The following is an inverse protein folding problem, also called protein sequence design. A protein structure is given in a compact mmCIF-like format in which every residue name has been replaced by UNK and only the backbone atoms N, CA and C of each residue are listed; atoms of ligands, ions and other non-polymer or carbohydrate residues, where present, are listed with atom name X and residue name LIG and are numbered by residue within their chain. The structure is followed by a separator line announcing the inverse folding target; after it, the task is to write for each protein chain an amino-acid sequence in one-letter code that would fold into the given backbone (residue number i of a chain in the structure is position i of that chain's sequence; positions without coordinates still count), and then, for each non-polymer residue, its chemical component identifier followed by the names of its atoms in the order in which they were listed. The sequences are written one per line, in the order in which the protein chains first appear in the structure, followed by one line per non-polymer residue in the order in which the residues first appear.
data_IF_671528328882
#
_entry.id   IF_671528328882
#
_cell.length_a   1.000
_cell.length_b   1.000
_cell.length_c   1.000
_cell.angle_alpha   90.00
_cell.angle_beta   90.00
_cell.angle_gamma   90.00
#
_symmetry.space_group_name_H-M   'P 1'
#
loop_
_entity.id
_entity.type
_entity.pdbx_description
1 polymer ?
#
# COMPACT_ATOMS: atom_id res chain seq x y z
N UNK A 1 -21.16 -21.32 23.13
CA UNK A 1 -22.26 -19.85 23.69
C UNK A 1 -21.49 -18.82 23.53
N UNK A 2 -20.63 -18.93 24.69
CA UNK A 2 -20.09 -17.49 24.50
C UNK A 2 -19.23 -16.92 23.52
N UNK A 3 -18.55 -17.87 22.52
CA UNK A 3 -17.65 -17.20 21.59
C UNK A 3 -18.61 -16.68 20.62
N UNK A 4 -19.93 -16.87 20.59
CA UNK A 4 -21.03 -16.94 19.50
C UNK A 4 -21.44 -15.27 19.50
N UNK A 5 -21.57 -14.99 20.89
CA UNK A 5 -22.47 -13.47 21.85
C UNK A 5 -21.31 -12.43 21.45
N UNK A 6 -20.22 -12.83 21.71
CA UNK A 6 -18.32 -12.20 21.76
C UNK A 6 -18.30 -11.78 20.18
N UNK A 7 -18.29 -12.63 19.16
CA UNK A 7 -18.60 -12.42 17.94
C UNK A 7 -19.69 -11.72 17.33
N UNK A 8 -20.85 -11.80 18.02
CA UNK A 8 -21.84 -10.95 17.11
C UNK A 8 -21.75 -9.04 17.61
N UNK A 9 -21.41 -9.04 18.94
CA UNK A 9 -21.72 -7.89 19.40
C UNK A 9 -20.26 -7.32 19.36
N UNK A 10 -18.64 -7.90 19.11
CA UNK A 10 -17.59 -7.50 18.44
C UNK A 10 -17.37 -6.91 17.03
N UNK A 11 -17.22 -8.18 16.09
CA UNK A 11 -17.67 -8.12 14.69
C UNK A 11 -18.81 -7.38 14.09
N UNK A 12 -18.74 -6.31 13.64
CA UNK A 12 -20.65 -6.17 13.65
C UNK A 12 -20.84 -7.08 12.57
N UNK A 13 -22.22 -6.64 12.58
CA UNK A 13 -23.11 -7.46 11.62
C UNK A 13 -23.05 -7.58 10.16
N UNK A 14 -22.96 -6.11 10.02
CA UNK A 14 -22.84 -5.83 8.59
C UNK A 14 -21.22 -6.20 7.94
N UNK A 15 -20.03 -6.87 8.77
CA UNK A 15 -19.23 -7.19 8.56
C UNK A 15 -18.99 -8.75 8.13
N UNK A 16 -19.79 -9.17 8.88
CA UNK A 16 -20.16 -10.63 9.18
C UNK A 16 -20.90 -11.37 7.79
N UNK A 17 -21.77 -10.53 7.93
CA UNK A 17 -22.49 -10.95 6.82
C UNK A 17 -22.56 -11.39 5.41
N UNK A 18 -21.72 -10.85 5.06
CA UNK A 18 -21.13 -11.14 3.65
C UNK A 18 -20.94 -12.78 3.46
N UNK A 19 -19.66 -12.79 4.80
CA UNK A 19 -19.44 -14.39 4.94
C UNK A 19 -20.65 -15.17 5.32
N UNK A 20 -21.63 -14.91 5.83
CA UNK A 20 -22.41 -15.75 6.25
C UNK A 20 -23.58 -15.94 4.75
N UNK A 21 -23.35 -15.11 4.17
CA UNK A 21 -24.57 -15.29 2.96
C UNK A 21 -23.81 -16.25 1.31
N UNK A 22 -22.37 -16.13 1.63
CA UNK A 22 -21.83 -16.72 0.56
C UNK A 22 -21.45 -18.30 1.72
N UNK A 23 -21.73 -18.67 2.95
CA UNK A 23 -21.50 -19.83 3.26
C UNK A 23 -23.32 -20.26 3.53
N UNK A 24 -24.27 -19.77 3.19
CA UNK A 24 -25.35 -20.18 3.23
C UNK A 24 -25.81 -20.34 4.14
N UNK A 25 -25.54 -19.00 5.45
CA UNK A 25 -26.15 -18.97 7.13
C UNK A 25 -25.03 -19.76 7.60
N UNK A 26 -24.79 -20.75 7.34
CA UNK A 26 -23.14 -21.43 8.23
C UNK A 26 -22.17 -21.00 8.73
N UNK A 27 -22.44 -20.60 10.14
CA UNK A 27 -21.86 -19.66 11.30
C UNK A 27 -20.41 -19.91 11.46
N UNK A 28 -20.50 -21.36 11.39
CA UNK A 28 -18.95 -21.88 11.56
C UNK A 28 -17.83 -21.55 10.37
N UNK A 29 -18.66 -22.09 9.53
CA UNK A 29 -17.99 -21.64 8.06
C UNK A 29 -17.95 -20.34 7.46
N UNK A 30 -18.47 -19.38 7.87
CA UNK A 30 -18.67 -18.24 7.71
C UNK A 30 -17.54 -17.36 8.70
N UNK A 31 -17.17 -17.82 9.73
CA UNK A 31 -16.67 -17.14 10.69
C UNK A 31 -14.91 -17.57 10.12
N UNK A 32 -14.83 -19.31 9.98
CA UNK A 32 -13.22 -19.77 9.60
C UNK A 32 -12.93 -18.94 8.41
N UNK A 33 -14.05 -18.66 7.18
CA UNK A 33 -13.63 -18.14 6.35
C UNK A 33 -13.24 -16.12 6.51
N UNK A 34 -14.00 -15.73 8.01
CA UNK A 34 -13.64 -14.58 7.85
C UNK A 34 -11.98 -14.16 8.93
N UNK A 35 -11.97 -15.53 9.34
CA UNK A 35 -10.61 -15.53 10.57
C UNK A 35 -9.24 -16.02 9.31
N UNK A 36 -9.67 -16.81 8.23
CA UNK A 36 -8.67 -17.21 6.92
C UNK A 36 -8.42 -15.50 6.29
N UNK A 37 -9.52 -14.98 6.13
CA UNK A 37 -8.79 -13.57 5.23
C UNK A 37 -8.52 -12.77 6.44
N UNK A 38 -8.54 -12.82 7.90
CA UNK A 38 -7.57 -11.81 8.24
C UNK A 38 -5.90 -12.23 8.60
N UNK A 39 -6.10 -13.59 8.37
CA UNK A 39 -4.39 -14.36 7.99
C UNK A 39 -3.37 -14.32 6.65
N UNK A 40 -4.62 -13.94 5.58
CA UNK A 40 -4.40 -13.34 4.67
C UNK A 40 -3.80 -12.49 4.46
N UNK A 41 -4.97 -11.58 4.89
CA UNK A 41 -4.44 -9.77 5.08
C UNK A 41 -2.82 -9.35 5.67
N UNK A 42 -2.90 -10.48 6.92
CA UNK A 42 -1.09 -10.25 7.55
C UNK A 42 -0.36 -10.71 6.81
N UNK A 43 -0.49 -11.49 5.93
CA UNK A 43 0.91 -12.22 5.17
C UNK A 43 0.93 -11.56 3.81
N UNK A 44 -0.16 -10.41 3.51
CA UNK A 44 0.67 -8.57 2.59
C UNK A 44 1.73 -8.16 3.68
N UNK A 45 1.42 -7.78 5.02
CA UNK A 45 2.10 -7.03 5.44
C UNK A 45 3.38 -6.99 5.41
N UNK A 46 4.87 -7.87 4.90
CA UNK A 46 5.60 -7.31 4.44
C UNK A 46 6.09 -6.87 3.08
N UNK A 47 5.39 -7.72 2.22
CA UNK A 47 5.37 -6.74 0.73
C UNK A 47 4.76 -5.32 0.59
N UNK A 48 3.71 -5.33 1.33
CA UNK A 48 3.07 -3.77 1.46
C UNK A 48 4.31 -3.03 1.92
N UNK A 49 4.82 -3.27 3.08
CA UNK A 49 5.36 -2.28 4.42
C UNK A 49 6.92 -1.99 3.03
N UNK A 50 7.75 -3.08 2.41
CA UNK A 50 8.89 -3.19 1.99
C UNK A 50 8.70 -2.10 0.66
N UNK A 51 7.38 -2.26 0.13
CA UNK A 51 7.13 -1.65 -1.32
C UNK A 51 6.64 -0.08 -0.65
N UNK A 52 6.11 -0.01 0.01
CA UNK A 52 5.77 1.56 0.68
C UNK A 52 7.41 2.64 1.00
N UNK A 53 8.14 1.66 1.51
CA UNK A 53 9.49 2.30 1.70
C UNK A 53 10.66 2.77 1.04
N UNK A 54 10.41 1.38 -0.17
CA UNK A 54 11.14 1.39 -1.16
C UNK A 54 10.57 2.48 -2.27
N UNK A 55 9.26 2.38 -2.42
CA UNK A 55 8.70 4.12 -2.98
C UNK A 55 9.37 5.20 -2.78
N UNK A 56 8.85 4.67 -1.25
CA UNK A 56 8.94 6.48 -0.85
C UNK A 56 10.42 6.80 -1.12
N UNK A 57 11.22 5.84 -0.71
CA UNK A 57 12.83 6.51 -0.53
C UNK A 57 13.39 7.00 -1.92
N UNK A 58 13.16 6.27 -2.72
CA UNK A 58 13.11 6.42 -4.42
C UNK A 58 12.99 7.50 -4.86
N UNK A 59 11.52 7.72 -4.50
CA UNK A 59 10.76 8.95 -5.14
C UNK A 59 11.99 10.53 -4.39
N UNK A 60 11.83 10.34 -2.65
CA UNK A 60 12.39 11.56 -2.15
C UNK A 60 13.64 11.29 -2.75
N UNK A 61 14.32 10.29 -3.12
CA UNK A 61 15.63 10.75 -3.58
C UNK A 61 15.83 11.18 -4.85
N UNK A 62 15.37 10.79 -6.05
CA UNK A 62 14.84 11.25 -7.26
C UNK A 62 14.25 12.99 -7.22
N UNK A 63 13.57 13.24 -6.05
CA UNK A 63 13.03 14.49 -5.96
C UNK A 63 13.92 15.81 -5.21
N UNK A 64 14.59 15.08 -4.06
CA UNK A 64 16.44 15.78 -3.72
C UNK A 64 17.22 16.39 -4.79
N UNK A 65 17.40 15.24 -5.46
CA UNK A 65 18.39 15.50 -6.51
C UNK A 65 17.58 16.81 -7.51
N UNK A 66 16.31 16.38 -8.15
CA UNK A 66 15.73 17.64 -8.91
C UNK A 66 15.66 19.26 -7.95
N UNK A 67 15.14 18.92 -7.25
CA UNK A 67 15.53 20.24 -6.58
C UNK A 67 16.44 20.55 -5.75
N UNK A 68 17.28 19.92 -5.79
CA UNK A 68 18.88 20.29 -5.12
C UNK A 68 18.57 20.94 -3.63
N UNK A 69 17.62 20.03 -3.13
CA UNK A 69 17.02 20.02 -1.68
C UNK A 69 16.58 18.64 -1.12
N UNK A 70 17.31 19.08 0.42
CA UNK A 70 16.72 17.87 1.57
C UNK A 70 15.13 17.91 2.18
N UNK A 71 14.75 18.98 1.93
CA UNK A 71 13.45 19.62 2.37
C UNK A 71 12.77 20.39 0.89
N UNK A 72 12.95 19.47 -0.45
CA UNK A 72 11.82 19.52 -1.77
C UNK A 72 10.94 20.14 -1.56
N UNK A 73 10.00 19.63 -0.29
CA UNK A 73 8.54 19.36 0.30
C UNK A 73 8.40 21.01 -0.11
N UNK A 74 9.32 21.59 1.26
CA UNK A 74 9.04 22.91 1.17
C UNK A 74 10.04 24.12 0.44
N UNK A 75 10.94 24.01 -0.99
CA UNK A 75 11.53 24.12 -1.92
C UNK A 75 10.21 25.26 -2.68
N UNK A 76 10.43 26.35 -3.40
CA UNK A 76 9.16 27.27 -3.88
C UNK A 76 8.71 26.27 -5.38
N UNK A 77 9.71 25.95 -5.69
CA UNK A 77 9.87 25.19 -7.00
C UNK A 77 8.89 23.99 -7.35
N UNK A 78 8.98 22.95 -5.94
CA UNK A 78 7.92 21.96 -5.69
C UNK A 78 6.91 22.78 -5.60
N UNK A 79 6.59 23.35 -4.61
CA UNK A 79 5.17 24.55 -4.36
C UNK A 79 4.57 24.67 -5.37
N UNK A 80 5.37 25.16 -6.57
CA UNK A 80 4.49 25.74 -7.63
C UNK A 80 3.86 25.07 -8.40
N UNK A 81 4.27 23.51 -8.11
CA UNK A 81 3.67 22.35 -9.10
C UNK A 81 2.79 21.42 -8.62
N UNK A 82 2.99 21.53 -6.88
CA UNK A 82 2.21 20.55 -6.21
C UNK A 82 0.26 20.93 -6.46
N UNK A 83 -0.18 20.19 -6.02
CA UNK A 83 -1.84 20.96 -5.46
C UNK A 83 -1.75 20.99 -4.23
N UNK A 84 -3.31 21.24 -3.80
CA UNK A 84 -3.77 21.84 -2.76
C UNK A 84 -3.48 20.20 -1.89
N UNK A 85 -3.42 19.08 -2.40
CA UNK A 85 -3.42 17.81 -1.65
C UNK A 85 -1.98 17.59 -1.42
N UNK A 86 -1.08 18.24 -2.08
CA UNK A 86 0.07 17.70 -1.67
C UNK A 86 0.31 18.31 -0.18
N UNK A 87 -0.09 20.05 -0.64
CA UNK A 87 0.71 20.92 0.61
C UNK A 87 -0.29 20.74 1.57
N UNK A 88 -1.45 20.16 1.73
CA UNK A 88 -2.15 19.84 3.33
C UNK A 88 -1.76 18.47 3.73
N UNK A 89 -1.49 17.53 2.84
CA UNK A 89 -1.17 16.44 3.49
C UNK A 89 1.09 16.82 4.08
N UNK A 90 1.00 17.65 3.71
CA UNK A 90 2.80 17.96 3.72
C UNK A 90 2.67 18.77 5.48
N UNK A 91 1.42 19.76 5.56
CA UNK A 91 1.20 20.37 6.86
C UNK A 91 0.05 19.62 7.80
N UNK A 92 -0.33 18.39 7.58
CA UNK A 92 -0.90 17.59 8.60
C UNK A 92 0.53 16.95 8.74
N UNK A 93 1.02 16.52 7.92
CA UNK A 93 2.38 15.37 8.67
C UNK A 93 3.31 16.23 9.69
N UNK A 94 3.32 17.92 9.51
CA UNK A 94 4.08 18.71 10.12
C UNK A 94 3.16 18.82 11.55
N UNK A 95 2.10 18.73 11.21
CA UNK A 95 1.13 19.05 12.48
C UNK A 95 1.48 17.83 13.18
N UNK A 96 1.15 16.29 12.87
CA UNK A 96 1.19 15.36 13.53
C UNK A 96 2.56 15.12 14.21
N UNK A 97 3.78 15.54 13.74
CA UNK A 97 5.03 15.43 14.12
C UNK A 97 5.43 16.41 15.69
N UNK A 98 4.64 17.38 15.41
CA UNK A 98 4.73 18.83 16.67
C UNK A 98 3.88 18.18 17.32
N UNK A 99 2.31 17.37 17.02
CA UNK A 99 1.16 17.06 18.19
C UNK A 99 2.14 16.23 19.73
N UNK A 100 3.12 15.14 18.60
CA UNK A 100 3.92 14.25 19.14
C UNK A 100 5.16 14.64 20.33
N UNK A 101 5.48 15.89 20.10
CA UNK A 101 6.61 16.78 20.58
C UNK A 101 7.78 16.34 19.96
N UNK A 102 8.07 16.23 18.72
CA UNK A 102 9.42 15.61 18.07
C UNK A 102 9.63 16.85 17.22
N UNK A 103 10.60 16.74 17.01
CA UNK A 103 11.34 17.70 16.05
C UNK A 103 10.94 17.46 14.52
N UNK A 104 10.65 18.54 13.88
CA UNK A 104 10.85 18.43 12.37
C UNK A 104 12.29 18.21 11.82
N UNK A 105 12.43 17.01 11.12
CA UNK A 105 12.94 16.87 10.30
C UNK A 105 13.01 16.11 8.73
N UNK A 106 13.21 16.46 7.97
CA UNK A 106 13.36 15.63 6.21
C UNK A 106 12.96 14.20 6.62
N UNK A 107 13.53 13.68 7.37
CA UNK A 107 13.32 12.17 7.10
C UNK A 107 11.81 11.66 7.88
N UNK A 108 11.54 12.41 9.07
CA UNK A 108 10.67 12.28 9.17
C UNK A 108 9.38 12.68 8.80
N UNK A 109 9.37 14.17 8.18
CA UNK A 109 8.16 14.38 7.12
C UNK A 109 7.80 13.14 6.12
N UNK A 110 9.22 12.50 5.51
CA UNK A 110 8.72 11.94 4.34
C UNK A 110 8.55 10.26 5.26
N UNK A 111 8.46 10.14 6.06
CA UNK A 111 8.15 8.87 6.90
C UNK A 111 6.70 9.00 7.47
N UNK A 112 6.21 10.08 7.48
CA UNK A 112 5.10 10.24 7.85
C UNK A 112 3.94 10.68 6.86
N UNK A 113 4.60 10.64 5.40
CA UNK A 113 3.75 10.77 4.40
C UNK A 113 3.47 9.62 4.14
N UNK A 114 2.00 9.27 3.81
CA UNK A 114 1.38 8.16 3.95
C UNK A 114 1.61 7.26 2.21
N UNK A 115 1.16 6.61 1.95
CA UNK A 115 1.53 5.65 0.79
C UNK A 115 0.61 6.18 -0.16
N UNK A 116 -0.64 6.91 0.53
CA UNK A 116 -1.49 7.62 -1.05
C UNK A 116 -0.78 8.91 -1.92
N UNK A 117 -0.11 9.44 -0.30
CA UNK A 117 0.61 10.83 -0.80
C UNK A 117 1.71 10.27 -1.88
N UNK A 118 2.12 9.15 -1.97
CA UNK A 118 3.65 9.09 -3.02
C UNK A 118 2.83 8.70 -4.21
N UNK A 119 2.10 7.80 -3.89
CA UNK A 119 1.26 7.42 -5.16
C UNK A 119 0.70 8.40 -6.37
N UNK A 120 -0.13 9.65 -5.52
CA UNK A 120 -0.43 10.83 -6.15
C UNK A 120 0.49 11.42 -6.64
N UNK A 121 2.01 11.25 -6.32
CA UNK A 121 2.90 12.04 -7.50
C UNK A 121 2.62 11.64 -9.09
N UNK A 122 2.09 10.48 -9.56
CA UNK A 122 1.99 9.25 -10.51
C UNK A 122 0.70 10.32 -11.05
N UNK A 123 -0.08 11.22 -10.90
CA UNK A 123 -1.76 11.40 -11.40
C UNK A 123 -1.05 12.35 -12.28
N UNK A 124 -1.88 12.38 -13.72
CA UNK A 124 -2.12 12.68 -14.98
C UNK A 124 -1.46 14.43 -14.77
N UNK A 125 -2.07 15.45 -13.51
CA UNK A 125 -1.97 16.80 -13.96
C UNK A 125 0.01 16.72 -13.69
N UNK A 126 0.44 15.78 -12.53
CA UNK A 126 2.06 15.65 -12.87
C UNK A 126 3.30 15.29 -13.83
N UNK A 127 2.59 14.46 -15.44
CA UNK A 127 3.16 14.56 -16.43
C UNK A 127 4.20 15.41 -16.78
N UNK A 128 3.49 16.85 -16.88
CA UNK A 128 4.75 17.51 -17.49
C UNK A 128 5.43 18.28 -16.32
N UNK A 129 5.31 17.61 -15.06
CA UNK A 129 6.27 18.42 -14.00
C UNK A 129 7.13 17.54 -13.44
N UNK A 130 6.56 16.33 -13.61
CA UNK A 130 7.64 15.59 -12.65
C UNK A 130 7.67 14.21 -12.68
N UNK A 131 6.94 13.81 -13.79
CA UNK A 131 7.14 12.48 -14.50
C UNK A 131 8.91 12.12 -15.01
N UNK A 132 9.15 13.20 -15.66
CA UNK A 132 10.77 13.45 -15.99
C UNK A 132 11.88 12.73 -15.19
N UNK A 133 11.63 13.16 -14.16
CA UNK A 133 12.04 12.80 -13.21
C UNK A 133 11.78 11.54 -12.00
N UNK A 134 10.25 11.32 -11.94
CA UNK A 134 10.21 10.18 -11.28
C UNK A 134 10.05 8.89 -12.00
N UNK A 135 10.27 8.58 -13.11
CA UNK A 135 10.98 7.71 -13.82
C UNK A 135 12.18 7.29 -13.56
N UNK A 136 12.71 8.03 -12.77
CA UNK A 136 13.96 7.63 -12.59
C UNK A 136 14.16 6.86 -11.47
N UNK A 137 12.96 6.86 -10.55
CA UNK A 137 12.61 6.10 -9.37
C UNK A 137 12.31 4.63 -10.21
N UNK A 138 12.59 3.93 -10.85
CA UNK A 138 12.08 2.68 -11.45
C UNK A 138 13.48 2.28 -12.71
N UNK A 139 14.92 2.46 -11.74
CA UNK A 139 15.79 2.13 -12.55
C UNK A 139 15.14 0.85 -14.08
N UNK A 140 14.73 -0.51 -13.21
CA UNK A 140 14.89 -2.06 -13.16
C UNK A 140 13.36 -1.83 -14.59
N UNK A 141 12.29 -0.62 -14.31
CA UNK A 141 10.97 -1.37 -15.08
C UNK A 141 11.41 -1.28 -16.72
N UNK A 142 11.15 -1.70 -17.66
CA UNK A 142 11.46 -2.19 -19.25
C UNK A 142 10.99 -0.91 -19.52
N UNK A 143 11.49 0.01 -20.80
CA UNK A 143 11.64 1.17 -21.26
C UNK A 143 10.32 1.23 -21.49
N UNK A 144 9.55 0.58 -22.35
CA UNK A 144 8.67 0.28 -22.98
C UNK A 144 7.32 0.63 -23.05
N UNK A 145 7.11 0.06 -21.23
CA UNK A 145 6.39 0.36 -20.03
C UNK A 145 6.68 1.28 -18.85
N UNK A 146 8.01 1.74 -19.09
CA UNK A 146 8.08 2.58 -17.91
C UNK A 146 7.61 4.08 -18.36
N UNK A 147 6.21 4.30 -18.32
CA UNK A 147 4.99 5.52 -18.58
C UNK A 147 4.35 5.81 -17.22
N UNK A 148 4.01 7.04 -17.21
CA UNK A 148 3.48 7.35 -15.92
C UNK A 148 2.16 6.87 -15.98
N UNK A 149 1.11 6.55 -16.83
CA UNK A 149 -0.17 5.96 -16.85
C UNK A 149 0.36 4.68 -15.95
N UNK A 150 1.40 3.57 -16.14
CA UNK A 150 1.68 2.85 -15.86
C UNK A 150 1.85 2.82 -14.31
N UNK A 151 2.69 3.29 -14.18
CA UNK A 151 3.07 3.44 -12.47
C UNK A 151 1.87 4.03 -11.72
N UNK A 152 1.06 4.71 -12.39
CA UNK A 152 -0.17 5.45 -12.12
C UNK A 152 -0.77 3.97 -11.56
N UNK A 153 -1.25 3.13 -12.44
CA UNK A 153 -2.10 1.75 -12.90
C UNK A 153 -1.90 1.28 -11.50
N UNK A 154 -0.58 0.95 -11.49
CA UNK A 154 -0.15 -0.34 -10.74
C UNK A 154 0.01 0.26 -8.96
N UNK A 155 0.66 1.06 -9.53
CA UNK A 155 0.40 1.64 -7.57
C UNK A 155 -0.72 2.30 -7.00
N UNK A 156 -2.05 2.34 -7.88
CA UNK A 156 -2.96 2.70 -7.62
C UNK A 156 -3.86 1.66 -6.77
N UNK A 157 -3.52 0.36 -7.73
CA UNK A 157 -4.09 -0.90 -7.61
C UNK A 157 -3.90 -1.63 -6.54
N UNK A 158 -2.05 -1.56 -6.08
CA UNK A 158 -1.76 -1.97 -4.85
C UNK A 158 -2.23 -0.79 -3.56
N UNK A 159 -2.71 0.26 -3.93
CA UNK A 159 -2.92 1.22 -2.57
C UNK A 159 -4.40 0.85 -2.69
N UNK A 160 -5.11 0.35 -3.38
CA UNK A 160 -6.56 0.17 -2.86
C UNK A 160 -6.51 -1.22 -2.12
N UNK A 161 -5.97 -2.10 -2.71
CA UNK A 161 -5.66 -3.65 -2.00
C UNK A 161 -5.09 -3.31 -0.04
N UNK A 162 -4.65 -2.58 -0.07
CA UNK A 162 -3.58 -1.96 1.08
C UNK A 162 -4.82 -1.56 1.73
N UNK A 163 -5.35 -0.17 1.47
CA UNK A 163 -6.71 0.21 2.30
C UNK A 163 -7.65 -0.76 2.48
N UNK A 164 -8.04 -1.66 1.78
CA UNK A 164 -8.71 -2.85 2.04
C UNK A 164 -8.36 -3.46 3.29
N UNK A 165 -7.38 -4.07 3.01
CA UNK A 165 -6.49 -4.51 4.12
C UNK A 165 -6.60 -4.10 5.32
N UNK A 166 -6.01 -2.51 5.41
CA UNK A 166 -6.10 -1.74 6.53
C UNK A 166 -7.00 -1.12 7.24
N UNK A 167 -8.42 -1.10 6.31
CA UNK A 167 -9.40 -1.06 6.66
C UNK A 167 -10.60 -2.20 7.06
N UNK A 168 -9.97 -3.38 7.37
CA UNK A 168 -10.38 -4.72 7.70
C UNK A 168 -11.54 -5.30 6.92
N UNK A 169 -11.32 -5.24 5.65
CA UNK A 169 -12.18 -5.63 4.49
C UNK A 169 -12.15 -7.11 3.79
N UNK A 170 -12.73 -7.41 3.85
CA UNK A 170 -13.14 -9.10 2.97
C UNK A 170 -11.48 -9.09 1.41
N UNK A 171 -10.96 -9.85 1.05
CA UNK A 171 -10.05 -9.97 0.59
C UNK A 171 -10.29 -11.36 -0.52
N UNK A 172 -10.44 -11.97 0.33
CA UNK A 172 -10.37 -13.35 0.17
C UNK A 172 -11.82 -14.08 -1.16
N UNK A 173 -12.56 -12.97 -1.17
CA UNK A 173 -13.60 -13.68 -2.33
C UNK A 173 -13.10 -14.80 -3.61
N UNK A 174 -12.06 -13.86 -4.10
CA UNK A 174 -11.21 -14.52 -5.01
C UNK A 174 -9.48 -14.73 -4.77
N UNK A 175 -9.17 -15.78 -4.98
CA UNK A 175 -7.83 -16.10 -4.43
C UNK A 175 -6.72 -16.09 -5.72
N UNK A 176 -7.90 -16.43 -7.13
CA UNK A 176 -6.46 -15.90 -8.66
C UNK A 176 -6.03 -14.47 -8.23
N UNK A 177 -7.26 -13.55 -7.78
CA UNK A 177 -7.11 -12.34 -7.87
C UNK A 177 -6.08 -11.90 -6.64
N UNK A 178 -5.76 -12.43 -5.79
CA UNK A 178 -4.74 -12.16 -4.46
C UNK A 178 -3.19 -12.56 -4.89
N UNK A 179 -3.46 -13.68 -5.73
CA UNK A 179 -2.15 -14.17 -6.43
C UNK A 179 -1.86 -13.20 -7.09
N UNK A 180 -2.27 -12.80 -7.82
CA UNK A 180 -2.13 -11.65 -8.98
C UNK A 180 -1.27 -10.30 -8.59
N UNK A 181 -2.51 -9.89 -6.88
CA UNK A 181 -1.42 -8.90 -6.19
C UNK A 181 -0.37 -9.00 -6.01
N UNK A 182 0.05 -10.30 -5.45
CA UNK A 182 1.17 -10.86 -5.23
C UNK A 182 2.31 -10.75 -6.04
N UNK A 183 2.09 -10.90 -7.36
CA UNK A 183 2.65 -10.83 -8.30
C UNK A 183 3.08 -9.49 -8.96
N UNK A 184 1.99 -8.37 -8.83
CA UNK A 184 1.92 -6.93 -9.17
C UNK A 184 3.12 -6.59 -8.15
N UNK A 185 2.82 -6.53 -6.26
CA UNK A 185 3.78 -6.27 -5.80
C UNK A 185 5.38 -6.54 -6.17
N UNK A 186 5.64 -7.67 -6.52
CA UNK A 186 6.92 -8.26 -6.49
C UNK A 186 7.67 -7.59 -7.87
N UNK A 187 6.47 -7.47 -8.84
CA UNK A 187 7.49 -6.91 -9.96
C UNK A 187 7.38 -5.22 -9.49
N UNK A 188 6.73 -4.49 -8.62
CA UNK A 188 6.89 -3.23 -8.19
C UNK A 188 8.12 -2.92 -8.07
N UNK A 189 8.79 -4.23 -6.87
CA UNK A 189 9.53 -3.69 -6.07
C UNK A 189 10.64 -4.41 -6.73
N UNK A 190 10.78 -5.37 -7.98
CA UNK A 190 11.66 -5.25 -9.22
C UNK A 190 11.98 -3.90 -9.61
N UNK A 191 11.02 -3.00 -9.96
CA UNK A 191 11.48 -2.19 -10.72
C UNK A 191 11.79 -1.13 -10.03
N UNK A 192 11.15 -0.88 -9.00
CA UNK A 192 12.65 -0.07 -7.96
C UNK A 192 13.84 -0.34 -7.92
N UNK A 193 14.23 -1.14 -7.10
CA UNK A 193 15.34 -2.36 -7.31
C UNK A 193 15.62 -4.22 -6.80
N UNK A 194 15.83 -4.87 -7.90
CA UNK A 194 16.06 -6.36 -7.58
C UNK A 194 16.51 -6.25 -6.16
N UNK A 195 17.29 -6.16 -5.34
CA UNK A 195 17.52 -6.52 -3.95
C UNK A 195 16.78 -6.65 -3.13
N UNK A 196 15.40 -5.44 -3.46
CA UNK A 196 14.27 -5.73 -2.33
C UNK A 196 13.48 -7.25 -2.72
N UNK A 197 13.65 -7.50 -3.53
CA UNK A 197 12.76 -8.97 -3.81
C UNK A 197 13.93 -10.03 -3.16
N UNK A 198 14.73 -9.98 -3.40
CA UNK A 198 15.31 -11.34 -2.17
C UNK A 198 15.88 -10.48 -0.80
N UNK A 199 15.55 -9.09 -0.17
CA UNK A 199 15.25 -9.07 0.88
C UNK A 199 13.84 -9.41 1.33
N UNK A 200 13.17 -9.92 0.42
CA UNK A 200 11.55 -10.09 0.90
C UNK A 200 11.55 -11.81 0.92
N UNK A 201 13.06 -12.31 0.72
CA UNK A 201 13.01 -14.15 1.14
C UNK A 201 12.64 -14.14 2.58
N UNK A 202 12.25 -15.38 2.47
CA UNK A 202 11.63 -15.72 4.08
C UNK A 202 11.08 -14.99 5.09
N UNK A 203 10.59 -13.28 4.18
CA UNK A 203 9.16 -12.86 4.85
C UNK A 203 8.02 -13.21 3.84
N UNK A 204 8.14 -13.07 2.48
CA UNK A 204 7.31 -13.68 1.77
C UNK A 204 6.57 -14.91 2.43
N UNK A 205 4.95 -15.23 2.80
CA UNK A 205 4.43 -16.63 2.79
C UNK A 205 3.31 -16.55 2.53
N UNK A 206 3.11 -15.09 1.22
CA UNK A 206 1.63 -15.24 1.04
C UNK A 206 0.93 -16.84 0.68
N UNK A 207 1.67 -17.39 -0.39
CA UNK A 207 0.74 -18.53 -1.04
C UNK A 207 1.29 -19.79 0.31
N UNK A 208 1.67 -20.49 1.40
CA UNK A 208 1.60 -21.04 2.24
C UNK A 208 0.31 -20.67 2.98
N UNK A 209 0.47 -19.10 3.32
CA UNK A 209 -0.95 -18.91 3.79
C UNK A 209 -2.26 -19.28 3.28
N UNK A 210 -2.25 -18.86 2.22
CA UNK A 210 -3.49 -19.00 1.33
C UNK A 210 -3.93 -21.08 1.17
N UNK A 211 -3.06 -21.58 0.85
CA UNK A 211 -2.76 -23.00 1.27
C UNK A 211 -3.38 -23.64 2.46
N UNK A 212 -2.91 -23.36 3.48
CA UNK A 212 -3.33 -23.37 4.70
C UNK A 212 -5.09 -23.40 5.14
N UNK A 213 -5.15 -22.37 4.48
CA UNK A 213 -6.80 -21.95 4.32
C UNK A 213 -7.36 -21.77 3.53
N UNK A 214 -7.08 -22.16 2.36
CA UNK A 214 -7.92 -22.69 1.04
C UNK A 214 -9.32 -23.40 1.38
N UNK A 215 -9.42 -24.49 2.44
CA UNK A 215 -10.55 -25.42 2.82
C UNK A 215 -11.62 -24.61 3.58
N UNK A 216 -11.26 -23.45 4.08
CA UNK A 216 -12.02 -22.27 4.73
C UNK A 216 -12.82 -21.04 4.03
N UNK A 217 -11.81 -20.94 3.18
CA UNK A 217 -12.42 -20.13 1.92
C UNK A 217 -13.14 -20.27 0.93
N UNK A 218 -12.80 -21.36 0.67
CA UNK A 218 -13.89 -22.12 -0.43
C UNK A 218 -14.91 -23.14 0.14
#
# INVERSE_FOLDING_TARGET
MENKTIIERIISKERLQPYLTHHRNNQEKAIQHYKSNILVSEAFYPLLSILEIGLRNSIDFQLTIRFNDKNWFENHEFIKVASRFQIDRISDARSNILSEKKEITSGRIISELSFGFWTSLFDTKFEMTLWKTLRLAFPNCPKEIRKRRTMSSKFNSVRKLRNRIFHHEAITWNLDVIQEYEKEILEALDWLNRDLVNWLDGLNHLDNVIEENRKHIE
#
